data_IF_960107350354
#
_entry.id   IF_960107350354
#
_cell.length_a   1.000
_cell.length_b   1.000
_cell.length_c   1.000
_cell.angle_alpha   90.00
_cell.angle_beta   90.00
_cell.angle_gamma   90.00
#
_symmetry.space_group_name_H-M   'P 1'
#
loop_
_entity.id
_entity.type
_entity.pdbx_description
1 polymer ?
#
# COMPACT_ATOMS: atom_id res chain seq x y z
N UNK A 1 25.75 -6.68 -15.55
CA UNK A 1 25.14 -5.65 -14.10
C UNK A 1 23.77 -5.56 -14.27
N UNK A 2 22.75 -6.22 -13.95
CA UNK A 2 21.54 -6.08 -14.23
C UNK A 2 20.45 -5.07 -12.92
N UNK A 3 20.28 -4.03 -13.53
CA UNK A 3 19.99 -2.87 -12.45
C UNK A 3 18.35 -3.48 -12.25
N UNK A 4 18.47 -3.76 -11.05
CA UNK A 4 16.96 -4.28 -10.37
C UNK A 4 16.22 -3.02 -10.64
N UNK A 5 15.04 -3.27 -11.02
CA UNK A 5 14.21 -2.27 -11.56
C UNK A 5 12.95 -2.36 -10.35
N UNK A 6 13.65 -1.93 -9.19
CA UNK A 6 12.61 -1.36 -8.08
C UNK A 6 11.69 -0.66 -8.52
N UNK A 7 10.65 -0.92 -8.74
CA UNK A 7 9.33 -0.36 -9.62
C UNK A 7 9.03 0.52 -8.32
N UNK A 8 8.91 2.08 -8.38
CA UNK A 8 8.53 2.63 -7.04
C UNK A 8 7.36 1.65 -6.64
N UNK A 9 7.22 1.64 -5.53
CA UNK A 9 5.88 1.33 -4.72
C UNK A 9 5.34 2.42 -4.12
N UNK A 10 3.96 2.34 -3.81
CA UNK A 10 3.03 3.06 -2.92
C UNK A 10 2.94 2.62 -1.79
N UNK A 11 2.95 3.70 -0.56
CA UNK A 11 3.13 3.41 0.20
C UNK A 11 1.22 4.15 1.29
N UNK A 12 0.58 3.22 2.08
CA UNK A 12 -0.47 4.16 2.49
C UNK A 12 -0.05 4.11 3.87
N UNK A 13 -0.16 5.28 4.37
CA UNK A 13 -0.02 5.27 5.24
C UNK A 13 -1.23 6.01 6.28
N UNK A 14 -1.35 5.45 7.39
CA UNK A 14 -2.56 5.80 8.23
C UNK A 14 -1.95 5.92 10.10
N UNK A 15 -2.59 6.44 10.82
CA UNK A 15 -2.82 6.66 12.29
C UNK A 15 -2.93 5.03 13.14
N UNK A 16 -3.69 4.39 12.77
CA UNK A 16 -4.74 3.53 13.66
C UNK A 16 -5.23 2.87 12.09
N UNK A 17 -4.59 1.12 11.76
CA UNK A 17 -5.47 -0.22 11.09
C UNK A 17 -6.63 -0.66 12.27
N UNK A 18 -7.97 -0.25 11.74
CA UNK A 18 -8.69 -1.12 12.76
C UNK A 18 -8.71 -2.83 11.97
N UNK A 19 -10.19 -3.09 11.27
CA UNK A 19 -10.55 -4.25 10.56
C UNK A 19 -10.10 -4.35 9.38
N UNK A 20 -8.70 -3.29 8.85
CA UNK A 20 -8.34 -2.86 7.24
C UNK A 20 -9.24 -2.81 6.25
N UNK A 21 -10.43 -2.58 6.90
CA UNK A 21 -11.48 -2.18 5.49
C UNK A 21 -11.13 -1.30 4.40
N UNK A 22 -10.69 0.09 5.45
CA UNK A 22 -10.09 1.09 4.29
C UNK A 22 -8.82 1.21 4.08
N UNK A 23 -8.14 0.68 4.86
CA UNK A 23 -6.49 0.23 3.68
C UNK A 23 -6.86 -0.81 2.43
N UNK A 24 -7.55 -1.68 2.75
CA UNK A 24 -7.83 -2.35 1.20
C UNK A 24 -9.07 -2.05 0.15
N UNK A 25 -9.94 -1.08 0.86
CA UNK A 25 -10.29 0.33 -0.35
C UNK A 25 -9.48 0.72 -1.10
N UNK A 26 -8.70 1.04 -0.10
CA UNK A 26 -7.12 2.19 -0.92
C UNK A 26 -6.54 1.63 -1.69
N UNK A 27 -5.88 0.06 -1.59
CA UNK A 27 -5.19 -0.84 -2.27
C UNK A 27 -5.84 -1.21 -3.38
N UNK A 28 -7.07 -1.57 -3.33
CA UNK A 28 -7.66 -2.15 -4.67
C UNK A 28 -7.67 -0.22 -5.52
N UNK A 29 -7.75 0.57 -4.88
CA UNK A 29 -8.13 1.43 -6.29
C UNK A 29 -6.51 1.89 -6.55
N UNK A 30 -5.28 1.85 -6.12
CA UNK A 30 -4.34 1.95 -6.67
C UNK A 30 -4.06 0.48 -7.34
N UNK A 31 -4.45 -0.63 -7.72
CA UNK A 31 -4.02 -1.52 -8.05
C UNK A 31 -4.88 -1.49 -9.19
N UNK A 32 -6.29 -0.83 -8.95
CA UNK A 32 -6.87 -0.67 -10.47
C UNK A 32 -6.42 0.82 -11.14
N UNK A 33 -5.41 1.29 -10.70
CA UNK A 33 -4.74 2.48 -11.70
C UNK A 33 -3.70 1.86 -11.93
N UNK A 34 -3.05 0.38 -11.77
CA UNK A 34 -2.21 -0.07 -12.29
C UNK A 34 -0.64 0.26 -11.70
N UNK A 35 -1.00 0.52 -10.39
CA UNK A 35 0.37 0.35 -9.06
C UNK A 35 0.62 -1.48 -8.84
N UNK A 36 2.10 -1.49 -9.01
CA UNK A 36 2.11 -3.03 -9.06
C UNK A 36 2.45 -3.50 -7.64
N UNK A 37 2.47 -2.45 -6.94
CA UNK A 37 2.87 -2.72 -4.96
C UNK A 37 2.31 -2.00 -4.31
N UNK A 38 1.64 -2.07 -3.23
CA UNK A 38 1.21 -1.41 -2.26
C UNK A 38 1.70 -1.93 -0.95
N UNK A 39 1.91 -0.74 -0.01
CA UNK A 39 2.83 -1.11 1.32
C UNK A 39 1.59 -0.39 1.99
N UNK A 40 1.50 -1.04 3.25
CA UNK A 40 0.77 -0.20 4.53
C UNK A 40 1.52 0.14 5.39
N UNK A 41 1.37 0.88 6.39
CA UNK A 41 1.92 1.87 7.49
C UNK A 41 0.78 2.08 8.43
N UNK A 42 0.90 2.09 9.52
CA UNK A 42 0.13 2.22 10.65
C UNK A 42 1.03 2.22 12.18
N UNK A 43 0.98 3.44 12.75
CA UNK A 43 1.30 3.67 14.08
C UNK A 43 0.67 2.42 15.07
N UNK A 44 -0.35 1.86 14.86
CA UNK A 44 -0.96 1.33 15.71
C UNK A 44 -2.00 0.47 14.68
N UNK A 45 -2.52 -1.13 15.61
CA UNK A 45 -3.46 -1.85 14.91
C UNK A 45 -4.49 -1.91 16.24
N UNK A 46 -5.68 -2.20 15.90
CA UNK A 46 -7.01 -2.22 16.80
C UNK A 46 -7.80 -3.14 16.89
#
# INVERSE_FOLDING_TARGET
MQRIACRPGRILVDDVITTGATMTACADALFRAGVANVACAAVCFA
#
